data_IF_202433540422
#
_entry.id   IF_202433540422
#
_cell.length_a   1.000
_cell.length_b   1.000
_cell.length_c   1.000
_cell.angle_alpha   90.00
_cell.angle_beta   90.00
_cell.angle_gamma   90.00
#
_symmetry.space_group_name_H-M   'P 1'
#
loop_
_entity.id
_entity.type
_entity.pdbx_description
1 polymer ?
#
# COMPACT_ATOMS: atom_id res chain seq x y z
N UNK A 1 11.58 15.14 -14.27
CA UNK A 1 10.63 14.33 -12.80
C UNK A 1 9.65 14.17 -13.78
N UNK A 2 8.70 12.99 -13.89
CA UNK A 2 7.52 12.68 -14.53
C UNK A 2 6.87 12.64 -13.37
N UNK A 3 5.26 13.88 -13.29
CA UNK A 3 4.50 13.61 -12.74
C UNK A 3 3.31 13.50 -13.00
N UNK A 4 2.27 12.50 -12.74
CA UNK A 4 0.80 11.77 -12.91
C UNK A 4 -0.19 12.38 -11.46
N UNK A 5 -1.28 12.19 -11.93
CA UNK A 5 -2.06 12.52 -11.21
C UNK A 5 -3.56 11.89 -11.06
N UNK A 6 -4.29 11.34 -10.38
CA UNK A 6 -5.39 10.87 -10.47
C UNK A 6 -5.56 9.47 -11.07
N UNK A 7 -6.47 8.73 -10.65
CA UNK A 7 -7.09 7.35 -10.68
C UNK A 7 -8.54 7.55 -11.06
N UNK A 8 -9.52 6.93 -11.65
CA UNK A 8 -10.77 6.83 -12.15
C UNK A 8 -11.31 5.89 -10.91
N UNK A 9 -12.01 6.14 -10.40
CA UNK A 9 -12.45 5.31 -8.92
C UNK A 9 -13.92 4.46 -9.05
N UNK A 10 -13.95 4.27 -10.33
CA UNK A 10 -15.11 3.51 -10.72
C UNK A 10 -14.49 1.94 -10.56
N UNK A 11 -13.06 1.53 -10.87
CA UNK A 11 -12.77 -0.04 -10.69
C UNK A 11 -12.76 -0.52 -8.88
N UNK A 12 -12.34 1.09 -8.23
CA UNK A 12 -12.05 0.88 -6.55
C UNK A 12 -13.49 0.35 -6.37
N UNK A 13 -14.47 0.83 -6.61
CA UNK A 13 -15.96 0.97 -6.30
C UNK A 13 -16.52 -0.47 -6.15
N UNK A 14 -16.10 -0.73 -7.92
CA UNK A 14 -16.57 -2.22 -8.07
C UNK A 14 -16.31 -3.58 -7.32
N UNK A 15 -14.83 -3.12 -7.39
CA UNK A 15 -13.91 -4.64 -6.77
C UNK A 15 -14.24 -4.54 -5.33
N UNK A 16 -14.45 -3.64 -4.52
CA UNK A 16 -14.64 -3.56 -3.49
C UNK A 16 -16.11 -3.46 -2.57
N UNK A 17 -16.90 -3.63 -3.14
CA UNK A 17 -18.50 -3.80 -2.80
C UNK A 17 -18.94 -4.25 -1.04
N UNK A 18 -17.91 -5.37 -0.89
CA UNK A 18 -18.04 -5.87 0.58
C UNK A 18 -18.00 -4.76 1.65
N UNK A 19 -16.98 -3.52 1.24
CA UNK A 19 -16.50 -2.55 2.13
C UNK A 19 -18.19 -1.60 2.10
N UNK A 20 -18.65 -1.67 1.85
CA UNK A 20 -20.13 -1.12 1.56
C UNK A 20 -21.49 -1.79 2.46
N UNK A 21 -21.35 -3.46 1.61
CA UNK A 21 -22.02 -4.41 2.18
C UNK A 21 -22.02 -5.03 3.96
N UNK A 22 -20.78 -5.32 3.50
CA UNK A 22 -20.36 -6.05 5.16
C UNK A 22 -19.43 -5.30 6.07
N UNK A 23 -20.14 -4.02 6.44
CA UNK A 23 -19.18 -2.69 7.35
C UNK A 23 -18.96 -3.47 8.51
N UNK A 24 -20.31 -3.96 9.13
CA UNK A 24 -20.27 -4.80 11.06
C UNK A 24 -18.99 -5.53 11.07
N UNK A 25 -18.99 -6.92 9.71
CA UNK A 25 -17.97 -7.94 9.68
C UNK A 25 -16.25 -7.52 9.60
N UNK A 26 -16.51 -6.50 8.94
CA UNK A 26 -14.86 -5.60 8.70
C UNK A 26 -14.52 -5.16 9.89
N UNK A 27 -15.26 -4.24 10.68
CA UNK A 27 -15.14 -3.71 11.82
C UNK A 27 -14.61 -4.36 13.22
N UNK A 28 -15.60 -5.27 13.02
CA UNK A 28 -15.33 -6.42 13.78
C UNK A 28 -14.18 -7.33 13.63
N UNK A 29 -13.52 -7.65 12.50
CA UNK A 29 -12.07 -7.88 12.59
C UNK A 29 -11.09 -7.39 12.48
N UNK A 30 -11.48 -5.90 12.44
CA UNK A 30 -10.42 -4.87 12.63
C UNK A 30 -10.44 -4.86 14.26
N UNK A 31 -11.41 -4.45 14.71
CA UNK A 31 -11.07 -4.50 16.61
C UNK A 31 -10.04 -5.80 17.02
N UNK A 32 -10.32 -6.92 16.26
CA UNK A 32 -9.77 -8.00 16.97
C UNK A 32 -8.04 -7.40 16.13
N UNK A 33 -7.60 -7.07 15.49
CA UNK A 33 -6.04 -6.85 15.06
C UNK A 33 -5.58 -5.51 16.38
N UNK A 34 -6.73 -4.61 16.31
CA UNK A 34 -5.82 -3.56 17.33
C UNK A 34 -6.14 -4.20 18.44
N UNK A 35 -6.84 -5.16 19.32
CA UNK A 35 -6.60 -5.89 20.56
C UNK A 35 -5.02 -6.44 20.67
N UNK A 36 -4.82 -6.96 19.75
CA UNK A 36 -3.74 -7.70 19.43
C UNK A 36 -2.63 -6.91 19.48
N UNK A 37 -2.96 -5.82 18.49
CA UNK A 37 -1.67 -4.37 18.52
C UNK A 37 -1.62 -3.62 19.86
N UNK A 38 -2.26 -3.61 20.46
CA UNK A 38 -1.88 -2.85 21.72
C UNK A 38 -1.31 -3.64 23.08
N UNK A 39 -1.30 -4.87 22.85
CA UNK A 39 -0.64 -5.91 23.24
C UNK A 39 0.87 -5.67 23.39
N UNK A 40 1.18 -5.11 22.41
CA UNK A 40 2.63 -4.95 21.78
C UNK A 40 3.59 -3.97 22.89
N UNK A 41 4.53 -4.10 22.96
CA UNK A 41 5.40 -2.96 23.68
C UNK A 41 5.03 -1.58 23.09
N UNK A 42 5.18 -0.42 23.52
CA UNK A 42 4.82 0.52 23.16
C UNK A 42 6.21 1.04 22.12
N UNK A 43 6.33 1.72 21.57
CA UNK A 43 6.50 2.00 20.49
C UNK A 43 7.70 3.66 20.92
N UNK A 44 8.66 3.76 20.96
CA UNK A 44 9.29 4.65 21.74
C UNK A 44 10.25 5.68 20.83
N UNK A 45 10.59 4.68 19.49
CA UNK A 45 11.08 6.09 18.46
C UNK A 45 10.35 5.71 17.10
N UNK A 46 10.24 6.51 16.34
CA UNK A 46 9.73 6.70 15.42
C UNK A 46 10.15 5.70 13.59
N UNK A 47 8.88 5.05 13.56
CA UNK A 47 9.40 3.61 12.49
C UNK A 47 10.01 4.26 11.52
N UNK A 48 9.89 5.23 11.01
CA UNK A 48 10.75 6.21 9.52
C UNK A 48 11.81 6.56 9.99
N UNK A 49 11.74 7.55 10.80
CA UNK A 49 13.58 8.48 11.15
C UNK A 49 14.48 7.79 12.63
N UNK A 50 14.04 6.61 12.81
CA UNK A 50 14.43 6.35 14.45
C UNK A 50 14.63 7.59 15.66
N UNK A 51 14.01 8.69 15.52
CA UNK A 51 14.42 10.02 16.32
C UNK A 51 13.12 9.20 17.65
N UNK A 52 13.64 9.76 18.77
CA UNK A 52 12.24 9.49 19.91
C UNK A 52 10.87 9.82 19.17
N UNK A 53 9.54 9.21 19.77
CA UNK A 53 8.70 10.20 19.82
C UNK A 53 8.42 10.70 21.04
N UNK A 54 7.06 11.90 20.90
CA UNK A 54 6.84 11.88 22.03
C UNK A 54 5.84 10.81 22.98
N UNK A 55 5.54 10.93 23.94
CA UNK A 55 5.19 10.14 25.16
C UNK A 55 3.91 10.03 25.20
N UNK A 56 2.84 11.42 24.60
CA UNK A 56 1.78 11.66 24.32
C UNK A 56 1.56 11.49 23.20
N UNK A 57 -0.38 10.86 23.20
CA UNK A 57 -0.89 10.87 21.93
C UNK A 57 -1.18 11.96 21.15
N UNK A 58 -1.11 12.46 20.09
CA UNK A 58 -2.13 13.09 19.38
C UNK A 58 -3.20 12.67 19.36
N UNK A 59 -4.00 11.79 18.69
CA UNK A 59 -5.17 11.27 19.13
C UNK A 59 -5.26 9.62 19.38
N UNK A 60 -6.59 9.03 19.41
CA UNK A 60 -6.99 7.99 19.60
C UNK A 60 -7.52 7.09 19.30
N UNK A 61 -8.02 5.87 18.35
CA UNK A 61 -8.47 5.23 17.48
C UNK A 61 -8.57 4.14 17.78
N UNK A 62 -10.11 3.41 18.18
CA UNK A 62 -9.92 2.06 18.52
C UNK A 62 -9.17 0.96 19.52
N UNK A 63 -8.95 2.15 20.48
CA UNK A 63 -7.84 1.92 21.76
C UNK A 63 -5.85 2.01 21.51
N UNK A 64 -6.23 2.46 20.07
CA UNK A 64 -4.63 2.87 19.76
C UNK A 64 -4.29 4.01 19.52
N UNK A 65 -3.39 4.36 20.05
CA UNK A 65 -2.67 6.02 20.47
C UNK A 65 -1.86 5.64 19.26
N UNK A 66 -1.90 6.93 18.28
CA UNK A 66 -1.34 7.89 17.60
C UNK A 66 -0.25 9.11 17.36
N UNK A 67 1.11 9.01 17.01
CA UNK A 67 1.86 9.90 17.32
C UNK A 67 2.22 10.87 15.65
N UNK A 68 2.37 11.54 15.76
CA UNK A 68 3.27 12.33 14.59
C UNK A 68 4.33 12.54 14.87
N UNK A 69 5.39 12.12 14.22
CA UNK A 69 6.70 12.48 14.48
C UNK A 69 7.40 13.86 14.42
N UNK A 70 7.67 14.64 15.27
CA UNK A 70 8.14 15.74 15.04
C UNK A 70 9.40 16.11 14.66
N UNK A 71 9.93 15.50 14.09
CA UNK A 71 11.38 15.28 12.98
C UNK A 71 11.14 15.27 11.39
N UNK A 72 9.92 14.14 11.36
CA UNK A 72 9.92 14.32 10.15
C UNK A 72 8.54 13.97 9.55
N UNK A 73 7.34 14.15 10.66
CA UNK A 73 6.28 14.54 10.23
C UNK A 73 5.66 12.73 10.22
N UNK A 74 6.52 11.64 10.10
CA UNK A 74 5.56 10.16 10.11
C UNK A 74 4.66 9.99 10.96
N UNK A 75 3.26 9.54 10.75
CA UNK A 75 2.34 9.12 11.51
C UNK A 75 2.43 7.65 11.88
N UNK A 76 2.90 7.73 13.64
CA UNK A 76 2.74 6.06 13.68
C UNK A 76 2.02 5.49 14.84
N UNK A 77 1.44 4.54 14.95
CA UNK A 77 0.65 3.62 16.14
C UNK A 77 1.92 3.80 17.31
N UNK A 78 0.95 3.87 18.26
CA UNK A 78 1.78 3.88 19.69
C UNK A 78 2.37 2.43 20.04
N UNK A 79 2.57 1.75 19.12
CA UNK A 79 2.76 -0.54 19.67
C UNK A 79 4.33 -0.39 18.72
N UNK A 80 4.33 -1.53 19.25
CA UNK A 80 5.76 -1.94 18.06
C UNK A 80 5.03 -3.41 17.72
N UNK A 81 5.97 -3.58 16.27
CA UNK A 81 4.93 -4.49 14.92
C UNK A 81 6.43 -5.84 15.44
N UNK A 82 5.97 -6.12 16.33
CA UNK A 82 6.95 -7.34 16.95
C UNK A 82 6.57 -8.73 16.20
N UNK A 83 7.65 -9.51 16.24
CA UNK A 83 7.47 -11.01 15.64
C UNK A 83 6.24 -11.50 15.52
N UNK A 84 5.89 -11.64 17.20
CA UNK A 84 4.52 -12.19 17.75
C UNK A 84 3.25 -11.24 17.14
N UNK A 85 3.53 -10.27 16.92
CA UNK A 85 2.57 -9.46 15.89
C UNK A 85 2.30 -9.76 14.73
N UNK A 86 3.50 -9.66 13.83
CA UNK A 86 3.41 -9.56 12.47
C UNK A 86 3.37 -11.56 12.12
N UNK A 87 3.78 -12.79 12.88
CA UNK A 87 3.46 -13.56 12.73
C UNK A 87 1.72 -14.02 12.77
N UNK A 88 1.01 -13.18 13.88
CA UNK A 88 -0.47 -13.26 13.81
C UNK A 88 -1.07 -12.66 12.73
N UNK A 89 -0.95 -11.78 12.19
CA UNK A 89 -1.20 -10.89 11.03
C UNK A 89 -1.10 -11.29 9.22
N UNK A 90 0.17 -12.05 9.43
CA UNK A 90 0.54 -12.25 8.22
C UNK A 90 1.54 -13.79 8.59
N UNK A 91 2.00 -14.60 9.19
CA UNK A 91 1.96 -16.09 9.36
C UNK A 91 1.13 -16.96 10.01
N UNK A 92 0.33 -17.02 10.56
CA UNK A 92 -0.15 -18.01 11.35
C UNK A 92 -1.86 -18.32 10.42
N UNK A 93 -2.20 -17.19 9.73
CA UNK A 93 -3.91 -17.26 9.50
C UNK A 93 -3.81 -16.75 7.98
N UNK A 94 -3.68 -18.10 6.99
CA UNK A 94 -3.57 -18.26 5.51
C UNK A 94 -5.48 -17.38 4.87
N UNK A 95 -6.03 -16.90 6.34
CA UNK A 95 -7.54 -16.75 6.27
C UNK A 95 -8.10 -15.32 6.08
N UNK A 96 -6.99 -14.50 7.13
CA UNK A 96 -7.26 -13.31 7.14
C UNK A 96 -6.79 -12.00 6.14
N UNK A 97 -5.59 -12.14 6.04
CA UNK A 97 -4.77 -10.96 4.71
C UNK A 97 -5.15 -11.80 3.52
N UNK A 98 -4.85 -12.83 3.30
CA UNK A 98 -4.92 -13.59 1.85
C UNK A 98 -6.76 -13.54 1.86
N UNK A 99 -7.24 -13.20 2.86
CA UNK A 99 -8.77 -13.41 2.28
C UNK A 99 -9.02 -11.92 1.25
N UNK A 100 -8.27 -10.80 1.37
CA UNK A 100 -8.08 -9.47 0.51
C UNK A 100 -7.79 -9.85 -0.47
N UNK A 101 -7.17 -11.17 -1.26
CA UNK A 101 -6.74 -11.33 -2.29
C UNK A 101 -7.19 -12.96 -2.93
N UNK A 102 -8.09 -13.14 -2.05
CA UNK A 102 -9.02 -14.40 -2.60
C UNK A 102 -9.41 -14.41 -4.31
N UNK A 103 -8.81 -15.09 -5.26
CA UNK A 103 -8.98 -15.30 -6.60
C UNK A 103 -9.91 -16.28 -6.78
N UNK A 104 -11.03 -15.87 -7.19
CA UNK A 104 -12.31 -16.84 -7.46
C UNK A 104 -11.67 -17.51 -8.56
N UNK A 105 -11.70 -16.71 -9.77
CA UNK A 105 -10.70 -17.67 -11.10
C UNK A 105 -10.02 -16.99 -11.71
N UNK A 106 -9.47 -17.07 -13.27
CA UNK A 106 -8.18 -16.52 -13.76
C UNK A 106 -8.92 -15.64 -14.84
N UNK A 107 -10.21 -15.66 -14.46
CA UNK A 107 -10.56 -14.50 -15.19
C UNK A 107 -10.91 -13.13 -14.07
N UNK A 108 -11.10 -13.06 -12.71
CA UNK A 108 -10.77 -12.15 -11.58
C UNK A 108 -9.75 -11.81 -11.82
N UNK A 109 -9.03 -12.78 -11.44
CA UNK A 109 -7.16 -12.42 -11.72
C UNK A 109 -6.96 -11.48 -12.32
N UNK A 110 -7.47 -11.77 -14.00
CA UNK A 110 -6.82 -11.39 -15.29
C UNK A 110 -7.75 -9.57 -15.13
N UNK A 111 -8.50 -9.71 -14.68
CA UNK A 111 -9.67 -8.01 -13.96
C UNK A 111 -8.56 -7.50 -13.95
N UNK A 112 -8.58 -7.66 -12.20
CA UNK A 112 -7.66 -7.37 -11.02
C UNK A 112 -6.38 -6.65 -11.72
N UNK A 113 -5.41 -7.81 -12.93
CA UNK A 113 -4.47 -7.19 -13.48
C UNK A 113 -4.62 -5.86 -14.20
N UNK A 114 -5.58 -6.03 -15.51
CA UNK A 114 -5.77 -5.02 -16.16
C UNK A 114 -6.20 -3.55 -15.25
N UNK A 115 -7.07 -3.63 -14.51
CA UNK A 115 -7.50 -2.51 -13.89
C UNK A 115 -6.71 -1.85 -12.77
N UNK A 116 -5.99 -2.78 -12.23
CA UNK A 116 -5.02 -2.35 -10.85
C UNK A 116 -3.95 -2.17 -11.30
N UNK A 117 -3.05 -3.41 -11.61
CA UNK A 117 -1.58 -3.34 -11.40
C UNK A 117 -1.11 -3.00 -13.32
N UNK A 118 -1.76 -2.98 -13.92
CA UNK A 118 -1.69 -2.62 -15.79
C UNK A 118 -1.01 -1.45 -15.57
N UNK A 119 -2.20 -0.23 -14.79
CA UNK A 119 -1.94 1.31 -14.70
C UNK A 119 -0.47 1.23 -14.08
N UNK A 120 -0.16 0.96 -13.31
CA UNK A 120 0.97 0.41 -12.34
C UNK A 120 2.28 0.53 -12.80
N UNK A 121 1.95 -0.93 -13.98
CA UNK A 121 3.22 -1.28 -15.19
C UNK A 121 3.46 -0.49 -15.65
N UNK A 122 2.68 0.46 -16.56
CA UNK A 122 2.80 1.17 -17.57
C UNK A 122 3.52 2.22 -17.10
N UNK A 123 3.25 2.73 -16.07
CA UNK A 123 3.65 3.81 -15.25
C UNK A 123 5.02 3.79 -14.85
N UNK A 124 6.15 3.04 -14.13
CA UNK A 124 6.98 2.21 -14.34
C UNK A 124 7.96 2.27 -15.79
N UNK A 125 7.34 1.70 -16.72
CA UNK A 125 7.96 1.57 -17.70
C UNK A 125 8.14 2.96 -18.44
N UNK A 126 6.75 3.74 -18.65
CA UNK A 126 7.03 4.94 -19.17
C UNK A 126 7.94 6.25 -18.57
N UNK A 127 7.88 5.83 -17.02
CA UNK A 127 8.91 6.43 -15.75
C UNK A 127 10.25 6.31 -16.47
N UNK A 128 10.71 4.81 -16.51
CA UNK A 128 12.01 4.44 -17.41
C UNK A 128 12.42 5.21 -18.44
N UNK A 129 11.35 5.30 -19.55
CA UNK A 129 11.70 5.82 -20.58
C UNK A 129 11.85 7.28 -20.66
N UNK A 130 10.71 7.92 -19.48
CA UNK A 130 11.37 9.76 -19.56
C UNK A 130 12.66 9.94 -19.32
N UNK A 131 13.07 9.09 -18.56
CA UNK A 131 14.83 8.33 -18.06
C UNK A 131 15.76 8.50 -19.23
N UNK A 132 15.56 8.10 -20.71
CA UNK A 132 16.60 7.41 -21.42
C UNK A 132 16.77 6.14 -21.10
N UNK A 133 15.92 5.65 -20.03
CA UNK A 133 16.65 3.84 -19.89
C UNK A 133 15.27 3.03 -20.66
N UNK A 134 15.78 2.06 -21.61
CA UNK A 134 15.03 0.89 -22.23
C UNK A 134 14.48 0.33 -21.14
N UNK A 135 13.39 -0.07 -20.68
CA UNK A 135 12.95 -1.12 -19.83
C UNK A 135 13.24 -2.11 -20.06
N UNK A 136 13.39 -2.39 -21.19
CA UNK A 136 13.42 -4.35 -21.81
C UNK A 136 14.89 -4.86 -21.64
N UNK A 137 15.73 -3.85 -20.97
CA UNK A 137 17.35 -4.10 -21.14
C UNK A 137 18.02 -4.39 -19.37
N UNK A 138 16.58 -4.27 -18.33
CA UNK A 138 16.69 -4.05 -17.24
C UNK A 138 16.24 -5.84 -16.90
N UNK A 139 16.34 -6.03 -15.86
CA UNK A 139 15.78 -7.22 -14.71
C UNK A 139 15.13 -6.23 -13.47
N UNK A 140 13.54 -7.23 -13.26
CA UNK A 140 12.77 -6.79 -11.91
C UNK A 140 12.75 -7.77 -11.27
N UNK A 141 12.50 -7.04 -9.84
CA UNK A 141 11.74 -8.37 -8.83
C UNK A 141 10.99 -7.30 -8.11
N UNK A 142 10.04 -7.93 -7.97
CA UNK A 142 8.58 -7.58 -7.51
C UNK A 142 8.55 -8.53 -5.86
N UNK A 143 9.25 -7.37 -4.55
CA UNK A 143 9.33 -8.11 -3.84
C UNK A 143 7.80 -7.62 -2.31
N UNK A 144 7.58 -8.83 -2.16
CA UNK A 144 6.58 -8.50 -1.80
C UNK A 144 5.40 -8.76 -2.57
N UNK A 145 5.44 -10.17 -3.47
CA UNK A 145 4.62 -10.21 -5.07
C UNK A 145 3.25 -10.68 -4.72
N UNK A 146 2.81 -10.95 -3.08
CA UNK A 146 1.65 -11.69 -3.27
C UNK A 146 0.99 -12.81 -4.17
N UNK A 147 0.01 -12.85 -4.98
CA UNK A 147 -0.17 -13.37 -5.99
C UNK A 147 0.47 -12.93 -7.43
N UNK A 148 1.22 -12.06 -7.13
CA UNK A 148 1.44 -11.87 -8.37
C UNK A 148 1.09 -10.95 -9.75
N UNK A 149 0.20 -10.26 -9.04
CA UNK A 149 -0.51 -9.32 -9.95
C UNK A 149 0.41 -8.31 -10.94
N UNK A 150 1.60 -7.72 -10.49
CA UNK A 150 2.19 -6.83 -10.27
C UNK A 150 3.02 -7.17 -11.78
N UNK A 151 4.02 -8.86 -11.32
CA UNK A 151 4.79 -9.58 -11.96
C UNK A 151 3.97 -9.75 -13.16
N UNK A 152 2.31 -10.41 -13.58
CA UNK A 152 1.94 -10.52 -14.48
C UNK A 152 1.36 -9.25 -15.43
N UNK A 153 1.26 -8.05 -15.09
CA UNK A 153 1.01 -6.82 -15.79
C UNK A 153 2.31 -6.54 -16.39
N UNK A 154 3.69 -6.29 -15.30
CA UNK A 154 4.76 -6.56 -15.94
C UNK A 154 5.31 -7.42 -17.00
N UNK A 155 4.63 -8.86 -17.62
CA UNK A 155 4.65 -9.30 -18.53
C UNK A 155 3.92 -9.03 -19.78
N UNK A 156 2.39 -8.70 -19.36
CA UNK A 156 1.70 -7.88 -20.29
C UNK A 156 2.19 -6.52 -21.05
N UNK A 157 2.62 -5.83 -20.82
CA UNK A 157 3.25 -4.57 -21.06
C UNK A 157 5.04 -5.01 -21.50
N UNK A 158 4.91 -6.72 -21.97
CA UNK A 158 6.52 -6.81 -23.03
C UNK A 158 7.52 -6.68 -21.99
N UNK A 159 7.32 -6.97 -20.93
CA UNK A 159 8.98 -7.05 -19.62
C UNK A 159 9.06 -8.78 -19.80
N UNK A 160 9.99 -8.75 -20.25
CA UNK A 160 10.74 -10.68 -19.87
C UNK A 160 11.54 -10.67 -18.89
N UNK A 161 12.56 -10.09 -18.29
CA UNK A 161 13.57 -10.06 -17.26
C UNK A 161 12.35 -9.85 -15.84
N UNK A 162 11.31 -10.91 -15.44
CA UNK A 162 10.97 -10.35 -14.39
C UNK A 162 10.57 -11.45 -13.47
N UNK A 163 10.60 -11.12 -12.04
CA UNK A 163 10.29 -12.46 -10.82
C UNK A 163 9.89 -11.88 -9.79
N UNK A 164 9.20 -12.52 -8.80
CA UNK A 164 8.24 -12.49 -7.83
C UNK A 164 9.00 -12.69 -6.68
N UNK A 165 8.86 -12.08 -5.16
CA UNK A 165 9.24 -13.03 -3.76
C UNK A 165 8.20 -12.57 -2.82
N UNK A 166 7.70 -13.66 -2.24
CA UNK A 166 6.47 -13.96 -1.35
C UNK A 166 7.07 -14.93 -0.13
N UNK A 167 6.30 -14.59 1.14
CA UNK A 167 6.43 -15.53 2.05
C UNK A 167 5.72 -16.11 1.83
N UNK A 168 4.29 -15.85 1.92
CA UNK A 168 3.28 -16.67 1.36
C UNK A 168 3.85 -17.88 0.82
N UNK A 169 3.31 -19.24 0.92
CA UNK A 169 3.96 -20.71 -0.22
C UNK A 169 1.98 -20.50 -0.64
N UNK A 170 1.37 -20.46 -0.28
CA UNK A 170 0.15 -20.40 -0.84
C UNK A 170 -0.33 -19.23 -1.93
N UNK A 171 -0.07 -18.32 -1.58
CA UNK A 171 0.51 -17.09 -2.76
C UNK A 171 0.75 -17.38 -3.58
N UNK A 172 2.35 -17.63 -3.66
CA UNK A 172 3.44 -18.22 -4.77
C UNK A 172 2.60 -19.28 -5.66
N UNK A 173 2.28 -20.32 -4.90
CA UNK A 173 1.57 -21.85 -5.80
C UNK A 173 0.44 -21.13 -6.89
N UNK A 174 -0.38 -19.82 -5.63
CA UNK A 174 -1.95 -19.55 -7.00
C UNK A 174 -1.57 -18.74 -7.54
N UNK A 175 -0.44 -17.92 -7.30
CA UNK A 175 0.13 -16.44 -8.66
C UNK A 175 0.60 -17.51 -9.94
N UNK A 176 1.65 -18.38 -9.37
CA UNK A 176 2.40 -19.53 -10.57
C UNK A 176 1.02 -19.94 -11.57
N UNK A 177 0.24 -20.22 -10.79
CA UNK A 177 -0.88 -21.18 -11.16
C UNK A 177 -1.61 -20.24 -12.21
N UNK A 178 -1.87 -19.11 -11.81
CA UNK A 178 -2.92 -18.23 -12.37
C UNK A 178 -2.12 -17.25 -13.93
N UNK A 179 -0.83 -17.38 -13.25
CA UNK A 179 0.32 -16.73 -14.16
C UNK A 179 0.62 -17.71 -15.60
N UNK A 180 0.75 -18.69 -15.10
CA UNK A 180 0.94 -19.67 -15.90
C UNK A 180 2.31 -20.73 -16.17
N UNK A 181 2.97 -19.69 -15.44
CA UNK A 181 4.32 -19.79 -14.82
C UNK A 181 5.22 -19.26 -13.87
N UNK A 182 6.50 -20.23 -13.60
CA UNK A 182 6.67 -20.17 -12.48
C UNK A 182 8.20 -19.23 -12.30
N UNK A 183 6.89 -17.78 -11.97
CA UNK A 183 7.75 -16.27 -12.16
C UNK A 183 8.22 -15.86 -10.29
N UNK A 184 6.92 -16.86 -9.66
CA UNK A 184 7.02 -15.92 -8.10
C UNK A 184 7.87 -17.25 -7.38
N UNK A 185 8.36 -16.62 -6.55
CA UNK A 185 9.38 -17.40 -5.54
C UNK A 185 8.83 -17.53 -3.75
N UNK A 186 8.71 -18.31 -3.24
CA UNK A 186 9.23 -18.16 -1.47
C UNK A 186 10.29 -17.92 -1.38
N UNK A 187 10.22 -17.11 -0.34
CA UNK A 187 11.38 -17.02 1.18
C UNK A 187 10.74 -16.90 2.47
N UNK A 188 11.65 -16.91 3.66
CA UNK A 188 11.60 -16.94 4.56
C UNK A 188 11.49 -15.43 5.21
N UNK A 189 10.10 -15.69 6.44
CA UNK A 189 10.06 -13.85 6.80
C UNK A 189 11.84 -13.52 7.48
N UNK A 190 12.45 -14.54 8.05
CA UNK A 190 14.06 -14.00 8.45
C UNK A 190 15.19 -13.97 7.33
N UNK A 191 14.49 -14.21 6.42
CA UNK A 191 15.48 -14.45 4.80
C UNK A 191 15.47 -12.98 3.79
N UNK A 192 14.34 -11.89 4.15
CA UNK A 192 14.16 -10.47 3.59
C UNK A 192 15.30 -9.67 3.25
N UNK A 193 16.46 -9.90 4.63
CA UNK A 193 17.33 -8.99 4.13
C UNK A 193 18.17 -9.36 2.95
N UNK A 194 18.57 -10.97 3.18
CA UNK A 194 19.41 -11.51 2.19
C UNK A 194 19.04 -11.65 0.98
N UNK A 195 17.61 -11.93 0.48
CA UNK A 195 17.14 -11.53 -0.73
C UNK A 195 17.25 -10.17 -1.69
N UNK A 196 17.23 -9.41 -0.57
CA UNK A 196 17.54 -7.71 -1.23
C UNK A 196 19.14 -7.45 -1.58
N UNK A 197 19.80 -7.90 -0.54
CA UNK A 197 20.70 -7.86 -0.42
C UNK A 197 21.65 -8.81 -0.99
N UNK A 198 21.59 -10.21 -1.87
CA UNK A 198 22.43 -11.00 -2.94
C UNK A 198 21.51 -10.68 -4.25
N UNK A 199 20.30 -10.01 -4.52
CA UNK A 199 19.30 -10.05 -5.46
C UNK A 199 20.11 -9.14 -6.86
N UNK A 200 20.52 -10.05 -7.81
CA UNK A 200 21.09 -9.50 -9.34
C UNK A 200 20.59 -8.02 -9.73
N UNK A 201 19.28 -8.00 -9.68
CA UNK A 201 18.27 -7.19 -10.28
C UNK A 201 18.51 -6.07 -10.43
N UNK A 202 17.91 -4.94 -11.63
CA UNK A 202 18.29 -4.12 -11.66
C UNK A 202 17.34 -3.11 -10.84
N UNK A 203 15.97 -3.64 -11.15
CA UNK A 203 14.48 -2.84 -10.91
C UNK A 203 13.94 -3.23 -9.69
N UNK A 204 13.73 -2.80 -8.26
CA UNK A 204 13.03 -3.38 -6.89
C UNK A 204 12.09 -2.95 -7.27
N UNK A 205 10.56 -3.28 -7.55
CA UNK A 205 9.06 -3.14 -6.81
C UNK A 205 8.59 -3.36 -5.55
N UNK A 206 7.95 -2.61 -4.49
CA UNK A 206 7.46 -2.93 -3.71
C UNK A 206 6.14 -2.24 -3.66
N UNK A 207 5.15 -3.06 -3.86
CA UNK A 207 3.87 -2.49 -4.00
C UNK A 207 3.06 -2.87 -3.18
N UNK A 208 2.80 -1.88 -2.12
CA UNK A 208 1.78 -1.84 -0.78
C UNK A 208 2.82 -2.67 0.04
N UNK A 209 3.69 -2.69 0.43
CA UNK A 209 4.96 -3.42 1.27
C UNK A 209 5.89 -2.85 2.05
N UNK A 210 6.42 -1.91 1.89
CA UNK A 210 7.40 -0.85 2.52
C UNK A 210 6.59 -0.86 4.19
N UNK A 211 5.16 -0.67 3.89
CA UNK A 211 4.42 -0.47 5.35
C UNK A 211 3.99 -1.12 6.31
N UNK A 212 4.48 -2.43 5.52
CA UNK A 212 4.33 -3.78 6.57
C UNK A 212 5.89 -4.34 7.32
N UNK A 213 6.82 -3.69 6.51
CA UNK A 213 8.37 -4.44 6.69
C UNK A 213 8.44 -3.66 8.50
N UNK A 214 8.33 -4.65 9.23
CA UNK A 214 9.14 -4.71 10.64
C UNK A 214 10.48 -3.65 10.53
N UNK A 215 11.42 -4.15 10.00
CA UNK A 215 12.51 -3.51 9.49
C UNK A 215 12.80 -2.86 8.19
N UNK A 216 11.72 -1.36 8.08
CA UNK A 216 11.89 -1.19 6.90
C UNK A 216 13.07 -0.57 6.44
N UNK A 217 13.96 0.20 7.43
CA UNK A 217 14.88 1.19 7.51
C UNK A 217 16.32 0.24 6.60
N UNK A 218 15.91 -1.31 7.40
CA UNK A 218 17.56 -2.19 7.20
C UNK A 218 17.35 -2.59 5.68
N UNK A 219 15.65 -2.45 5.27
CA UNK A 219 15.80 -3.36 3.91
C UNK A 219 15.88 -2.07 2.40
N UNK A 220 15.37 -0.53 3.07
CA UNK A 220 15.96 0.47 2.66
C UNK A 220 17.94 1.10 2.77
N UNK A 221 18.33 0.51 3.55
CA UNK A 221 19.57 -0.12 3.71
C UNK A 221 20.55 -0.66 2.79
N UNK A 222 19.77 -1.64 2.68
CA UNK A 222 20.26 -2.88 2.04
C UNK A 222 20.34 -2.62 0.07
N UNK A 223 19.05 -1.94 0.18
CA UNK A 223 18.72 -1.77 -1.14
C UNK A 223 20.03 -0.43 -1.67
N UNK A 224 20.03 0.37 -0.80
CA UNK A 224 20.72 1.74 -1.10
C UNK A 224 22.45 0.96 -1.31
N UNK A 225 22.79 -0.08 -0.34
CA UNK A 225 23.93 -0.24 -0.68
C UNK A 225 24.20 -1.99 -1.61
N UNK A 226 23.51 -2.73 -2.35
CA UNK A 226 23.60 -3.50 -2.75
C UNK A 226 23.86 -2.38 -4.60
N UNK A 227 24.69 -3.21 -5.62
CA UNK A 227 25.55 -2.18 -6.55
C UNK A 227 24.59 -2.66 -7.55
N UNK A 228 23.54 -3.65 -7.64
CA UNK A 228 22.92 -4.24 -8.73
C UNK A 228 21.79 -3.57 -9.12
N UNK A 229 20.96 -3.24 -7.74
CA UNK A 229 19.66 -2.30 -7.99
C UNK A 229 19.75 -1.01 -7.96
N UNK A 230 19.46 -0.49 -9.39
CA UNK A 230 19.40 0.98 -9.65
C UNK A 230 18.38 1.78 -9.60
N UNK A 231 17.32 1.14 -9.70
CA UNK A 231 15.84 1.88 -9.30
C UNK A 231 14.80 1.09 -8.20
N UNK A 232 13.90 1.17 -7.36
CA UNK A 232 13.02 1.47 -6.37
C UNK A 232 12.09 2.02 -7.12
N UNK A 233 10.84 0.73 -7.07
CA UNK A 233 9.35 1.55 -7.21
C UNK A 233 8.67 1.14 -6.07
N UNK A 234 8.11 2.22 -5.43
CA UNK A 234 7.28 2.26 -4.43
C UNK A 234 5.69 2.40 -4.54
N UNK A 235 4.26 2.02 -3.47
CA UNK A 235 3.42 2.56 -3.73
C UNK A 235 2.87 2.27 -2.07
N UNK A 236 2.99 3.67 -1.73
CA UNK A 236 2.86 4.01 -0.15
C UNK A 236 2.14 4.50 0.12
N UNK A 237 0.94 4.52 1.86
CA UNK A 237 -0.20 5.31 1.97
C UNK A 237 0.41 6.01 3.26
N UNK A 238 -0.40 7.38 2.24
CA UNK A 238 0.17 8.39 2.96
C UNK A 238 -1.07 9.23 4.34
N UNK A 239 -0.74 10.06 4.68
CA UNK A 239 -1.63 10.27 5.92
C UNK A 239 -1.89 11.83 5.42
N UNK A 240 -3.74 11.33 5.04
CA UNK A 240 -4.65 11.82 4.31
C UNK A 240 -5.63 12.75 4.88
N UNK A 241 -6.64 13.06 4.28
CA UNK A 241 -8.10 13.61 4.95
C UNK A 241 -8.84 12.48 5.12
N UNK A 242 -8.39 10.81 4.60
CA UNK A 242 -9.12 9.47 4.87
C UNK A 242 -9.10 8.93 6.35
N UNK A 243 -7.88 9.67 7.16
CA UNK A 243 -7.84 9.14 8.51
C UNK A 243 -8.52 10.17 9.51
N UNK A 244 -9.00 11.44 8.81
CA UNK A 244 -9.85 12.50 9.71
C UNK A 244 -11.30 12.04 9.39
N UNK A 245 -11.73 11.37 8.06
CA UNK A 245 -12.90 10.77 7.85
C UNK A 245 -13.10 9.70 9.20
N UNK A 246 -12.33 8.98 9.22
CA UNK A 246 -12.19 7.16 10.03
C UNK A 246 -12.38 7.76 11.09
N UNK A 247 -11.49 9.09 11.95
CA UNK A 247 -11.63 9.46 13.35
C UNK A 247 -12.89 9.72 13.89
N UNK A 248 -13.35 10.51 12.52
CA UNK A 248 -15.06 10.80 12.65
C UNK A 248 -16.29 10.10 12.40
N UNK A 249 -15.95 8.76 12.38
CA UNK A 249 -16.76 7.40 11.92
C UNK A 249 -16.33 5.99 12.84
N UNK A 250 -16.49 5.52 13.40
CA UNK A 250 -15.79 4.82 14.38
C UNK A 250 -16.33 3.86 14.30
N UNK A 251 -17.92 3.95 13.71
CA UNK A 251 -18.68 2.83 13.42
C UNK A 251 -18.59 2.30 12.09
N UNK A 252 -17.55 3.01 10.76
CA UNK A 252 -17.58 2.59 9.65
C UNK A 252 -16.13 1.47 9.63
N UNK A 253 -16.07 0.92 8.58
CA UNK A 253 -14.67 0.04 8.55
C UNK A 253 -13.74 1.09 7.56
N UNK A 254 -12.61 1.05 8.50
CA UNK A 254 -11.68 1.69 8.14
C UNK A 254 -10.92 1.52 7.05
N UNK A 255 -10.92 2.01 6.18
CA UNK A 255 -9.73 1.15 5.29
C UNK A 255 -8.38 1.55 5.07
N UNK A 256 -8.19 2.82 5.97
CA UNK A 256 -7.09 3.71 5.66
C UNK A 256 -5.65 3.46 6.81
N UNK A 257 -6.25 3.62 7.94
CA UNK A 257 -5.37 3.54 8.99
C UNK A 257 -5.97 2.38 10.04
N UNK A 258 -5.82 1.77 9.94
CA UNK A 258 -6.65 -0.49 10.24
C UNK A 258 -6.08 -1.04 9.62
N UNK A 259 -5.93 -2.21 10.25
CA UNK A 259 -5.88 -3.53 9.80
C UNK A 259 -4.74 -4.09 9.08
N UNK A 260 -3.73 -3.82 9.55
CA UNK A 260 -2.27 -3.75 9.28
C UNK A 260 -1.56 -2.66 9.03
N UNK A 261 -2.37 -2.13 8.97
CA UNK A 261 -1.54 0.17 8.43
C UNK A 261 -1.28 0.10 10.10
N UNK A 262 0.25 -0.04 10.38
CA UNK A 262 0.47 0.24 12.28
C UNK A 262 0.93 2.16 11.66
N UNK A 263 0.88 2.49 10.64
CA UNK A 263 1.67 3.74 10.67
C UNK A 263 1.55 4.48 9.13
N UNK A 264 1.25 5.30 8.71
CA UNK A 264 1.33 6.47 7.81
C UNK A 264 2.39 7.22 6.99
N UNK A 265 3.06 7.23 5.80
CA UNK A 265 3.78 8.24 4.97
C UNK A 265 3.61 9.81 4.99
N UNK A 266 4.21 10.51 5.42
CA UNK A 266 4.40 12.21 4.79
C UNK A 266 5.10 12.45 3.92
N UNK A 267 4.62 13.03 2.81
CA UNK A 267 5.66 13.55 2.05
C UNK A 267 7.19 13.90 2.32
N UNK A 268 7.47 14.49 3.62
CA UNK A 268 8.20 14.67 4.14
C UNK A 268 9.00 13.83 5.21
N UNK A 269 8.53 12.64 5.59
CA UNK A 269 8.69 11.66 5.92
C UNK A 269 9.77 11.06 4.83
N UNK A 270 8.73 10.20 3.71
CA UNK A 270 9.50 10.21 2.44
C UNK A 270 10.72 10.78 1.88
N UNK A 271 10.83 12.06 1.96
CA UNK A 271 12.13 12.80 1.48
C UNK A 271 12.94 12.65 2.83
N UNK A 272 12.44 12.52 4.42
CA UNK A 272 13.57 11.87 4.98
C UNK A 272 14.36 10.51 4.68
N UNK A 273 13.60 9.65 4.10
CA UNK A 273 14.13 8.49 3.91
C UNK A 273 15.18 8.56 2.79
N UNK A 274 14.45 9.21 1.65
CA UNK A 274 15.50 9.58 -0.06
C UNK A 274 16.52 10.30 0.62
N UNK A 275 16.69 11.12 1.56
CA UNK A 275 18.10 11.38 1.79
C UNK A 275 18.64 10.85 2.36
N UNK A 276 18.76 9.86 3.45
CA UNK A 276 19.21 9.01 3.90
C UNK A 276 19.72 7.90 3.57
N UNK A 277 19.12 7.06 2.22
CA UNK A 277 19.24 6.35 1.66
C UNK A 277 19.70 6.78 0.52
N UNK A 278 20.00 8.24 0.08
CA UNK A 278 20.79 8.47 -1.23
C UNK A 278 19.58 7.76 -2.57
N UNK A 279 18.30 8.10 -1.83
CA UNK A 279 17.08 7.90 -3.25
C UNK A 279 17.35 9.04 -3.34
N UNK A 280 16.73 9.41 -5.05
CA UNK A 280 16.69 10.69 -5.80
C UNK A 280 15.27 9.90 -6.89
N UNK A 281 14.15 11.49 -5.99
CA UNK A 281 12.72 10.88 -6.89
C UNK A 281 13.13 11.12 -8.50
N UNK A 282 12.96 10.15 -9.05
CA UNK A 282 12.64 10.33 -10.39
C UNK A 282 11.31 10.60 -11.33
N UNK A 283 10.40 10.01 -10.69
CA UNK A 283 8.62 10.17 -11.45
C UNK A 283 8.43 9.96 -9.98
N UNK A 284 6.88 10.28 -10.11
CA UNK A 284 5.56 10.46 -9.12
C UNK A 284 4.74 10.37 -9.71
N UNK A 285 3.43 9.37 -9.08
CA UNK A 285 1.90 9.39 -9.47
C UNK A 285 0.88 9.69 -8.20
N UNK A 286 0.46 10.39 -8.07
CA UNK A 286 -0.13 10.90 -6.52
C UNK A 286 -1.73 10.61 -6.88
N UNK A 287 -2.80 9.78 -6.47
CA UNK A 287 -3.41 9.30 -6.60
C UNK A 287 -4.42 8.51 -5.49
N UNK A 288 -5.59 9.36 -4.81
CA UNK A 288 -6.02 8.91 -3.80
C UNK A 288 -7.63 7.97 -3.36
N UNK A 289 -8.08 7.55 -2.82
CA UNK A 289 -9.19 7.07 -2.35
C UNK A 289 -9.66 7.48 -1.39
N UNK A 290 -9.72 9.25 -1.16
CA UNK A 290 -10.02 10.08 0.20
C UNK A 290 -11.92 10.24 -0.42
N UNK A 291 -11.89 10.77 -1.59
CA UNK A 291 -13.21 11.31 -1.65
C UNK A 291 -14.29 9.62 -1.59
N UNK A 292 -14.10 8.84 -2.29
CA UNK A 292 -13.81 7.62 -2.03
C UNK A 292 -14.80 6.58 -0.46
N UNK A 293 -13.85 7.48 0.35
CA UNK A 293 -13.90 6.67 1.89
C UNK A 293 -14.96 8.17 2.27
N UNK A 294 -15.15 9.37 1.93
CA UNK A 294 -15.99 10.17 2.14
C UNK A 294 -17.31 9.53 1.80
N UNK A 295 -17.39 9.27 0.44
CA UNK A 295 -18.80 9.00 -0.05
C UNK A 295 -19.15 7.55 0.26
N UNK A 296 -18.14 6.52 0.81
CA UNK A 296 -18.40 5.47 1.59
C UNK A 296 -18.92 6.01 2.77
N UNK A 297 -18.32 6.39 3.43
CA UNK A 297 -18.72 7.02 5.21
C UNK A 297 -20.21 7.45 4.87
N UNK A 298 -20.41 8.40 4.04
CA UNK A 298 -21.85 9.08 4.18
C UNK A 298 -23.12 8.26 3.21
N UNK A 299 -22.69 7.19 2.47
CA UNK A 299 -23.65 6.07 1.93
C UNK A 299 -23.88 4.98 3.00
N UNK A 300 -22.61 4.06 3.63
CA UNK A 300 -22.74 3.40 4.81
C UNK A 300 -24.50 3.95 5.86
N UNK A 301 -24.06 5.15 6.48
CA UNK A 301 -24.62 5.68 7.21
C UNK A 301 -25.95 6.36 6.90
N UNK A 302 -25.97 6.58 5.83
CA UNK A 302 -27.60 6.68 5.25
C UNK A 302 -28.22 5.13 4.87
N UNK A 303 -27.48 4.13 4.72
CA UNK A 303 -28.19 2.52 5.33
C UNK A 303 -28.46 2.26 6.22
N UNK A 304 -27.74 3.23 7.37
CA UNK A 304 -28.38 2.61 8.60
C UNK A 304 -28.90 3.31 9.56
N UNK A 305 -29.98 4.49 8.65
CA UNK A 305 -30.81 5.26 8.98
C UNK A 305 -32.17 5.26 8.56
N UNK A 306 -32.96 5.20 8.76
CA UNK A 306 -34.60 5.34 7.69
C UNK A 306 -34.52 6.34 7.11
N UNK A 307 -34.15 6.27 6.27
CA UNK A 307 -34.05 6.95 4.55
C UNK A 307 -34.58 6.21 3.85
N UNK A 308 -35.35 7.08 3.02
CA UNK A 308 -35.92 6.69 1.64
C UNK A 308 -34.47 6.00 0.38
N UNK A 309 -35.42 4.94 -0.38
CA UNK A 309 -34.51 4.78 -1.53
C UNK A 309 -33.96 5.59 -2.35
N UNK A 310 -35.30 6.73 -2.40
CA UNK A 310 -34.92 8.25 -3.54
C UNK A 310 -33.92 8.94 -3.35
N UNK A 311 -33.75 9.24 -1.54
CA UNK A 311 -32.57 9.74 -1.31
C UNK A 311 -31.32 9.36 -1.47
N UNK A 312 -31.17 7.91 -1.05
CA UNK A 312 -29.79 6.97 -1.13
C UNK A 312 -29.43 7.14 -2.07
N UNK A 313 -30.27 6.94 -3.60
CA UNK A 313 -30.09 7.11 -5.01
C UNK A 313 -29.48 8.59 -5.83
N UNK A 314 -30.23 9.37 -5.11
CA UNK A 314 -30.51 11.16 -5.66
C UNK A 314 -28.71 11.15 -4.96
N UNK A 315 -28.02 10.51 -3.92
CA UNK A 315 -26.79 10.64 -3.07
C UNK A 315 -25.60 10.65 -3.92
N UNK A 316 -25.69 8.97 -4.06
CA UNK A 316 -25.16 8.21 -5.07
C UNK A 316 -24.88 8.49 -6.75
N UNK A 317 -26.14 9.25 -7.35
CA UNK A 317 -26.26 10.00 -8.46
C UNK A 317 -25.22 10.92 -8.30
N UNK A 318 -25.83 11.87 -7.63
CA UNK A 318 -24.65 13.22 -7.09
C UNK A 318 -23.44 13.17 -7.32
N UNK A 319 -22.80 12.13 -6.43
CA UNK A 319 -21.43 11.74 -6.47
C UNK A 319 -20.69 11.11 -7.41
N UNK A 320 -21.49 10.45 -8.33
CA UNK A 320 -20.94 9.38 -9.19
C UNK A 320 -19.89 10.43 -10.29
N UNK A 321 -20.45 11.57 -10.58
CA UNK A 321 -19.59 12.76 -11.53
C UNK A 321 -18.82 13.35 -10.77
N UNK A 322 -18.88 13.42 -9.28
CA UNK A 322 -17.61 14.68 -8.71
C UNK A 322 -16.45 13.88 -7.98
N UNK A 323 -16.97 12.92 -7.54
CA UNK A 323 -15.90 12.22 -6.77
C UNK A 323 -14.17 11.85 -7.43
N UNK A 324 -14.37 11.74 -8.62
CA UNK A 324 -13.13 11.62 -9.28
C UNK A 324 -12.24 12.67 -9.52
N UNK A 325 -13.13 14.14 -10.19
CA UNK A 325 -12.79 15.48 -9.99
C UNK A 325 -12.00 16.23 -8.80
N UNK A 326 -13.25 15.91 -7.61
CA UNK A 326 -12.67 16.84 -6.49
C UNK A 326 -11.51 15.55 -6.08
N UNK A 327 -11.06 14.24 -6.06
CA UNK A 327 -9.69 13.74 -5.62
C UNK A 327 -8.85 13.90 -6.38
N UNK A 328 -8.94 14.73 -7.83
CA UNK A 328 -7.62 14.87 -8.48
C UNK A 328 -7.38 15.88 -8.37
N UNK A 329 -8.47 17.36 -7.43
CA UNK A 329 -7.57 18.50 -6.57
C UNK A 329 -6.93 17.75 -5.65
N UNK A 330 -6.93 17.30 -4.63
CA UNK A 330 -6.36 16.59 -3.52
C UNK A 330 -5.12 16.06 -4.16
N UNK A 331 -5.53 15.10 -5.63
CA UNK A 331 -3.52 14.99 -5.85
C UNK A 331 -2.78 15.58 -6.26
N UNK A 332 -3.55 16.71 -7.03
CA UNK A 332 -2.01 17.42 -7.49
C UNK A 332 -1.48 18.39 -6.56
N UNK A 333 -2.31 18.20 -5.47
CA UNK A 333 -1.72 19.19 -4.23
C UNK A 333 -0.94 18.58 -2.99
N UNK A 334 -0.44 16.75 -3.85
CA UNK A 334 0.62 16.05 -2.95
C UNK A 334 -0.89 15.89 -1.61
N UNK A 335 -1.97 15.84 -1.53
CA UNK A 335 -2.83 15.21 -0.93
C UNK A 335 -3.34 14.03 -0.54
N UNK A 336 -3.19 13.06 -1.87
CA UNK A 336 -3.68 11.97 -1.67
C UNK A 336 -3.42 10.76 -0.53
N UNK A 337 -3.99 9.88 -0.20
CA UNK A 337 -4.52 8.62 0.45
C UNK A 337 -2.95 7.63 -0.22
N UNK A 338 -2.89 7.70 -1.14
CA UNK A 338 -1.75 6.75 -1.83
C UNK A 338 -0.94 8.03 -3.05
N UNK A 339 0.43 7.44 -3.30
CA UNK A 339 1.17 7.99 -4.09
C UNK A 339 2.30 6.66 -4.20
N UNK A 340 2.72 6.78 -5.23
CA UNK A 340 3.36 5.99 -6.22
C UNK A 340 4.82 6.49 -7.10
N UNK A 341 5.58 5.74 -5.99
CA UNK A 341 7.05 6.36 -6.40
C UNK A 341 8.41 5.42 -7.43
N UNK A 342 9.00 6.35 -8.27
CA UNK A 342 10.07 5.79 -8.94
C UNK A 342 11.54 6.43 -8.27
N UNK A 343 12.55 5.90 -7.42
CA UNK A 343 13.61 6.12 -7.24
C UNK A 343 14.61 6.34 -8.14
N UNK A 344 15.37 6.43 -7.91
CA UNK A 344 17.07 6.26 -8.98
C UNK A 344 17.73 6.34 -7.86
N UNK A 345 18.98 5.17 -7.24
CA UNK A 345 19.80 5.22 -6.53
C UNK A 345 20.80 6.28 -7.07
N UNK A 346 21.41 7.00 -6.03
CA UNK A 346 22.45 8.40 -6.06
C UNK A 346 24.07 7.46 -6.39
N UNK A 347 24.67 7.69 -7.50
CA UNK A 347 25.81 7.03 -7.26
C UNK A 347 26.15 8.08 -6.82
N UNK A 348 27.27 7.41 -5.74
CA UNK A 348 28.34 8.19 -5.03
C UNK A 348 29.19 8.07 -5.94
#
# INVERSE_FOLDING_TARGET
MLKQYGKPSTALILQKTSFFEENELHIKKQRQISEIYIKQPKRKTCKNCNKPLSDVNDFEKDGIGYKICDTCTHLNGAYEDTDKYCSLIYGNDEKVYAANYKVDDVEAFNYRVSSIYHPKAEFLYTSLLSHNVNPNHLSYLDFGSGTGYFVSALKKIGIKNVTGTEVSESQVRLGNKMIGEELLFKHELIDTLNVISETKTDVISMIGVLEHLQESRSVLKCISENTNIKYLMISVPLFSLSVYLEILSPNIFHRHLHGGHTHLYTEQSINYLCNEFKMEKVSEWWFGADMVDLYRSIYVKLEGIEASDKLKKNFGEMMKDIIDPIQLELDKKNRSSEVHLLFKKRTS
#
